data_IF_907859818798
#
_entry.id   IF_907859818798
#
_cell.length_a   1.000
_cell.length_b   1.000
_cell.length_c   1.000
_cell.angle_alpha   90.00
_cell.angle_beta   90.00
_cell.angle_gamma   90.00
#
_symmetry.space_group_name_H-M   'P 1'
#
loop_
_entity.id
_entity.type
_entity.pdbx_description
1 polymer ?
#
# COMPACT_ATOMS: atom_id res chain seq x y z
N UNK A 1 12.89 -12.37 -14.45
CA UNK A 1 14.10 -12.65 -13.21
C UNK A 1 13.23 -14.10 -12.13
N UNK A 2 13.92 -14.69 -12.10
CA UNK A 2 13.51 -15.81 -11.03
C UNK A 2 13.52 -15.93 -9.39
N UNK A 3 12.36 -15.17 -8.92
CA UNK A 3 12.08 -15.53 -7.76
C UNK A 3 12.71 -16.25 -7.05
N UNK A 4 13.78 -15.85 -6.30
CA UNK A 4 14.52 -17.03 -4.87
C UNK A 4 13.18 -17.42 -4.22
N UNK A 5 12.71 -18.51 -4.78
CA UNK A 5 11.65 -19.18 -3.17
C UNK A 5 12.38 -19.80 -2.45
N UNK A 6 12.42 -19.92 -1.14
CA UNK A 6 12.54 -20.69 0.03
C UNK A 6 11.90 -21.83 0.02
N UNK A 7 12.36 -23.09 0.44
CA UNK A 7 11.41 -24.46 0.85
C UNK A 7 11.51 -24.26 2.42
N UNK A 8 9.96 -24.25 3.42
CA UNK A 8 10.15 -24.44 4.19
C UNK A 8 9.05 -25.46 4.48
N UNK A 9 9.76 -26.25 6.03
CA UNK A 9 8.56 -27.22 6.31
C UNK A 9 8.15 -26.71 7.58
N UNK A 10 6.93 -27.30 7.55
CA UNK A 10 5.93 -26.79 8.67
C UNK A 10 5.21 -28.56 8.62
N UNK A 11 5.14 -28.39 10.88
CA UNK A 11 4.63 -29.75 11.07
C UNK A 11 3.68 -29.10 12.03
N UNK A 12 1.81 -29.93 11.49
CA UNK A 12 0.62 -29.34 11.57
C UNK A 12 -0.06 -30.03 12.51
N UNK A 13 -0.73 -30.32 13.50
CA UNK A 13 -2.11 -31.27 13.70
C UNK A 13 -2.79 -31.30 12.97
N UNK A 14 -3.48 -32.94 12.86
CA UNK A 14 -3.82 -33.75 11.75
C UNK A 14 -6.01 -32.95 11.85
N UNK A 15 -6.01 -31.97 12.78
CA UNK A 15 -7.68 -31.22 12.84
C UNK A 15 -6.70 -29.77 12.25
N UNK A 16 -6.01 -29.31 12.48
CA UNK A 16 -5.35 -28.13 11.53
C UNK A 16 -5.10 -28.62 9.56
N UNK A 17 -4.78 -29.74 9.81
CA UNK A 17 -4.54 -29.91 8.63
C UNK A 17 -5.91 -30.11 7.88
N UNK A 18 -6.81 -30.63 7.97
CA UNK A 18 -8.26 -31.19 7.63
C UNK A 18 -8.89 -29.61 7.22
N UNK A 19 -9.20 -28.99 8.32
CA UNK A 19 -9.49 -27.64 7.89
C UNK A 19 -8.99 -27.01 6.57
N UNK A 20 -7.48 -26.66 6.58
CA UNK A 20 -6.50 -25.93 5.69
C UNK A 20 -7.08 -26.67 4.18
N UNK A 21 -7.03 -28.05 4.23
CA UNK A 21 -7.33 -28.38 3.45
C UNK A 21 -9.04 -28.25 2.73
N UNK A 22 -9.81 -28.22 3.62
CA UNK A 22 -11.16 -27.90 3.44
C UNK A 22 -11.29 -26.70 2.70
N UNK A 23 -10.45 -25.44 3.66
CA UNK A 23 -10.49 -23.86 2.96
C UNK A 23 -9.95 -24.11 1.57
N UNK A 24 -8.60 -24.72 1.30
CA UNK A 24 -8.06 -24.84 -0.13
C UNK A 24 -8.66 -25.35 -1.21
N UNK A 25 -10.07 -26.60 -1.19
CA UNK A 25 -10.61 -27.27 -1.91
C UNK A 25 -11.94 -26.40 -2.44
N UNK A 26 -12.66 -25.34 -1.11
CA UNK A 26 -13.63 -24.44 -1.35
C UNK A 26 -13.03 -23.52 -2.06
N UNK A 27 -11.76 -22.67 -2.60
CA UNK A 27 -11.15 -21.87 -3.21
C UNK A 27 -10.29 -22.53 -4.68
N UNK A 28 -10.72 -23.94 -4.87
CA UNK A 28 -9.87 -24.43 -6.16
C UNK A 28 -8.64 -24.66 -6.10
N UNK A 29 -8.06 -24.97 -5.28
CA UNK A 29 -6.44 -24.70 -4.73
C UNK A 29 -6.18 -26.19 -4.03
N UNK A 30 -5.19 -26.49 -4.54
CA UNK A 30 -4.10 -27.60 -3.42
C UNK A 30 -3.60 -26.94 -1.93
N UNK A 31 -3.30 -27.75 -0.93
CA UNK A 31 -2.86 -27.11 0.30
C UNK A 31 -1.77 -26.39 0.08
N UNK A 32 -0.94 -26.79 -1.04
CA UNK A 32 0.38 -25.99 -1.19
C UNK A 32 0.19 -24.46 -1.43
N UNK A 33 -0.82 -24.44 -2.66
CA UNK A 33 -1.09 -23.40 -3.26
C UNK A 33 -1.49 -22.31 -2.20
N UNK A 34 -2.43 -23.05 -1.53
CA UNK A 34 -3.38 -22.22 -0.53
C UNK A 34 -2.74 -21.60 0.38
N UNK A 35 -1.37 -22.72 1.25
CA UNK A 35 -0.35 -21.84 1.99
C UNK A 35 0.27 -20.85 1.49
N UNK A 36 0.79 -20.91 0.60
CA UNK A 36 1.79 -19.68 -0.17
C UNK A 36 0.76 -18.56 -0.18
N UNK A 37 -0.76 -18.66 -0.83
CA UNK A 37 -1.28 -17.72 -0.52
C UNK A 37 -1.71 -17.21 0.09
N UNK A 38 -2.15 -17.72 1.72
CA UNK A 38 -2.51 -16.85 2.74
C UNK A 38 -0.78 -16.63 3.52
N UNK A 39 -0.26 -16.76 3.51
CA UNK A 39 1.24 -16.84 3.83
C UNK A 39 1.54 -14.97 3.02
N UNK A 40 1.32 -14.69 1.69
CA UNK A 40 1.34 -13.82 1.32
C UNK A 40 0.88 -12.75 1.58
N UNK A 41 -0.62 -13.02 1.58
CA UNK A 41 -1.48 -11.81 1.77
C UNK A 41 -0.85 -11.97 3.59
N UNK A 42 -0.81 -12.43 4.31
CA UNK A 42 -0.68 -12.36 5.66
C UNK A 42 0.70 -11.21 5.70
N UNK A 43 1.99 -11.53 4.84
CA UNK A 43 3.08 -10.81 4.74
C UNK A 43 2.66 -9.08 4.45
N UNK A 44 1.29 -9.08 3.11
CA UNK A 44 1.31 -7.95 2.73
C UNK A 44 0.58 -7.01 3.40
N UNK A 45 -0.09 -8.01 4.48
CA UNK A 45 -1.19 -6.91 6.00
C UNK A 45 -0.06 -6.42 6.85
N UNK A 46 1.01 -6.97 7.28
CA UNK A 46 1.78 -6.55 7.93
C UNK A 46 2.93 -5.15 7.27
N UNK A 47 2.90 -5.06 5.59
CA UNK A 47 3.48 -4.43 5.27
C UNK A 47 2.63 -3.01 4.64
N UNK A 48 1.37 -3.19 5.25
CA UNK A 48 0.24 -2.03 4.96
C UNK A 48 0.49 -1.22 5.77
N UNK A 49 0.29 -1.96 7.14
CA UNK A 49 0.95 -0.98 8.37
C UNK A 49 2.21 0.14 7.99
N UNK A 50 3.16 -0.17 7.90
CA UNK A 50 4.82 0.26 7.83
C UNK A 50 4.40 1.27 6.59
N UNK A 51 3.69 0.84 5.20
CA UNK A 51 3.47 1.86 4.27
C UNK A 51 2.79 3.06 4.66
N UNK A 52 1.00 2.69 5.61
CA UNK A 52 0.64 3.77 6.15
C UNK A 52 1.40 4.64 7.39
N UNK A 53 2.39 3.92 7.74
CA UNK A 53 3.03 4.80 8.83
C UNK A 53 4.49 5.32 7.75
N UNK A 54 4.85 5.44 6.63
CA UNK A 54 5.65 6.06 5.71
C UNK A 54 4.84 6.58 5.44
N UNK A 55 3.73 6.90 4.61
CA UNK A 55 2.81 7.88 4.30
C UNK A 55 2.49 8.66 5.12
N UNK A 56 2.44 8.60 6.60
CA UNK A 56 2.04 9.46 8.07
C UNK A 56 3.39 10.14 8.47
N UNK A 57 4.34 9.78 8.47
CA UNK A 57 5.48 10.44 8.29
C UNK A 57 6.00 10.79 7.28
N UNK A 58 5.73 11.37 5.81
CA UNK A 58 6.11 11.56 5.11
C UNK A 58 4.74 12.83 4.77
N UNK A 59 3.40 12.78 5.04
CA UNK A 59 2.68 13.95 5.49
C UNK A 59 3.04 14.69 6.47
N UNK A 60 3.40 14.43 8.23
CA UNK A 60 4.34 14.94 8.82
C UNK A 60 5.47 15.72 8.70
N UNK A 61 6.30 15.26 7.80
CA UNK A 61 7.88 15.49 7.38
C UNK A 61 7.08 16.69 6.31
N UNK A 62 6.08 17.17 5.42
CA UNK A 62 5.65 18.25 4.54
C UNK A 62 5.03 18.95 5.25
N UNK A 63 4.21 18.66 6.50
CA UNK A 63 4.07 19.80 7.52
C UNK A 63 5.04 20.50 7.94
N UNK A 64 5.92 20.11 8.49
CA UNK A 64 6.50 20.68 9.40
C UNK A 64 7.74 21.49 8.29
N UNK A 65 7.88 20.98 7.06
CA UNK A 65 8.48 21.97 6.47
C UNK A 65 8.43 23.04 5.69
N UNK A 66 6.87 22.79 5.49
CA UNK A 66 6.11 24.28 5.39
C UNK A 66 5.72 24.98 6.15
N UNK A 67 5.51 24.69 7.36
CA UNK A 67 5.63 25.37 8.46
C UNK A 67 6.73 26.45 8.64
N UNK A 68 8.56 25.64 8.81
CA UNK A 68 9.32 26.44 8.62
C UNK A 68 9.66 27.06 7.61
N UNK A 69 9.03 27.35 6.43
CA UNK A 69 8.47 27.84 4.65
C UNK A 69 9.37 27.31 4.06
N UNK A 70 10.16 26.18 4.52
CA UNK A 70 10.77 25.61 3.55
C UNK A 70 10.45 25.04 2.41
N UNK A 71 9.06 24.36 2.19
CA UNK A 71 8.26 24.54 1.10
C UNK A 71 6.94 25.17 1.07
N UNK A 72 6.31 25.38 0.13
CA UNK A 72 5.19 26.06 0.16
C UNK A 72 4.04 25.21 0.55
N UNK A 73 2.89 26.30 1.74
CA UNK A 73 2.02 25.27 1.99
C UNK A 73 0.96 24.84 1.24
N UNK A 74 -0.08 24.09 1.55
CA UNK A 74 -1.39 23.80 0.69
C UNK A 74 -2.33 24.49 -0.41
N UNK A 75 -1.98 26.09 0.91
CA UNK A 75 -2.91 27.14 0.54
C UNK A 75 -2.36 27.71 -0.85
N UNK A 76 -0.51 28.12 -0.30
CA UNK A 76 -0.32 28.61 -1.32
C UNK A 76 0.01 27.78 -2.55
N UNK A 77 -0.10 26.71 -2.78
CA UNK A 77 -0.04 25.93 -3.96
C UNK A 77 -1.41 25.94 -4.38
N UNK A 78 -2.50 25.63 -3.65
CA UNK A 78 -3.92 26.03 -4.48
C UNK A 78 -4.35 27.66 -4.89
N UNK A 79 -3.69 28.53 -4.05
CA UNK A 79 -4.04 29.84 -4.38
C UNK A 79 -3.03 30.00 -6.27
N UNK A 80 -1.80 29.73 -6.09
CA UNK A 80 -1.20 29.62 -7.37
C UNK A 80 -2.09 29.00 -8.16
N UNK A 81 -2.62 28.18 -7.88
CA UNK A 81 -3.11 27.14 -9.35
C UNK A 81 -3.88 27.86 -9.42
N UNK A 82 -5.45 28.30 -8.78
CA UNK A 82 -5.66 29.31 -9.59
C UNK A 82 -5.93 30.16 -9.78
N UNK A 83 -4.76 31.01 -9.39
CA UNK A 83 -3.99 32.20 -10.45
C UNK A 83 -3.76 31.91 -11.95
N UNK A 84 -3.63 30.69 -11.96
CA UNK A 84 -2.86 30.24 -12.95
C UNK A 84 -3.91 29.60 -13.77
N UNK A 85 -4.94 29.17 -13.09
CA UNK A 85 -6.00 28.86 -13.98
C UNK A 85 -7.02 29.59 -14.52
N UNK A 86 -7.09 31.30 -13.63
CA UNK A 86 -7.72 32.37 -14.09
C UNK A 86 -7.06 33.06 -15.34
N UNK A 87 -5.50 32.94 -15.44
CA UNK A 87 -5.04 33.48 -16.61
C UNK A 87 -5.08 33.17 -17.71
N UNK A 88 -4.90 31.58 -17.80
CA UNK A 88 -5.50 30.61 -19.21
C UNK A 88 -6.90 30.81 -19.32
N UNK A 89 -7.87 30.84 -18.59
CA UNK A 89 -9.32 31.67 -19.33
C UNK A 89 -9.25 32.91 -20.06
N UNK A 90 -8.43 33.83 -19.60
CA UNK A 90 -8.43 35.61 -20.34
C UNK A 90 -8.00 35.05 -21.16
N UNK A 91 -6.56 34.54 -21.88
CA UNK A 91 -6.29 34.20 -23.15
C UNK A 91 -6.91 33.30 -24.05
N UNK A 92 -8.02 32.83 -24.11
CA UNK A 92 -8.85 32.11 -24.67
C UNK A 92 -10.41 32.69 -25.08
N UNK A 93 -10.39 33.92 -24.87
CA UNK A 93 -11.63 34.85 -24.76
C UNK A 93 -11.41 36.20 -26.15
N UNK A 94 -9.95 35.96 -26.65
CA UNK A 94 -9.60 37.17 -27.49
C UNK A 94 -9.64 37.02 -28.81
#
# INVERSE_FOLDING_TARGET
MKSKKKRKEVSLDEETLAILEEKAKNQGRNLKNYMEFVLREEANNILEEPKALNVRKALLLSRIQSEDGLVKSSKDVINATKKRMNANSVDKAS
#
